data_IF_583639581618
#
_entry.id   IF_583639581618
#
_cell.length_a   1.000
_cell.length_b   1.000
_cell.length_c   1.000
_cell.angle_alpha   90.00
_cell.angle_beta   90.00
_cell.angle_gamma   90.00
#
_symmetry.space_group_name_H-M   'P 1'
#
loop_
_entity.id
_entity.type
_entity.pdbx_description
1 polymer ?
#
# COMPACT_ATOMS: atom_id res chain seq x y z
N UNK A 1 17.35 6.98 10.55
CA UNK A 1 16.90 8.73 10.34
C UNK A 1 16.25 8.90 11.20
N UNK A 2 15.69 10.28 11.39
CA UNK A 2 14.60 10.35 12.41
C UNK A 2 13.71 11.48 11.80
N UNK A 3 12.63 11.30 11.40
CA UNK A 3 11.25 12.09 11.62
C UNK A 3 10.46 12.63 12.11
N UNK A 4 10.82 14.04 12.15
CA UNK A 4 9.49 14.79 13.33
C UNK A 4 8.60 15.63 12.91
N UNK A 5 8.17 15.37 11.67
CA UNK A 5 7.18 16.39 10.77
C UNK A 5 6.02 15.44 10.55
N UNK A 6 4.56 15.63 11.08
CA UNK A 6 3.41 14.93 10.65
C UNK A 6 3.22 15.44 8.71
N UNK A 7 2.53 14.38 8.38
CA UNK A 7 2.55 13.98 6.71
C UNK A 7 3.94 13.60 5.99
N UNK A 8 5.03 13.21 6.50
CA UNK A 8 6.06 13.35 6.37
C UNK A 8 6.23 11.94 5.28
N UNK A 9 6.47 11.96 3.74
CA UNK A 9 6.69 10.80 2.91
C UNK A 9 7.99 10.36 2.69
N UNK A 10 8.66 9.50 3.10
CA UNK A 10 9.38 8.40 2.54
C UNK A 10 9.38 7.77 1.63
N UNK A 11 10.02 7.87 0.21
CA UNK A 11 9.99 7.55 -1.02
C UNK A 11 10.95 6.89 -1.55
N UNK A 12 10.95 5.89 -2.56
CA UNK A 12 11.97 4.83 -3.32
C UNK A 12 13.23 5.88 -2.65
N UNK A 13 13.55 5.29 -1.53
CA UNK A 13 14.93 6.23 -1.07
C UNK A 13 15.81 4.45 -0.61
N UNK A 14 17.01 4.45 -0.57
CA UNK A 14 17.64 3.27 0.53
C UNK A 14 18.21 4.06 1.63
N UNK A 15 17.37 3.88 2.51
CA UNK A 15 17.99 3.59 3.98
C UNK A 15 18.97 3.03 5.01
N UNK A 16 19.63 3.61 5.01
CA UNK A 16 20.85 2.80 5.93
C UNK A 16 20.83 3.04 7.62
N UNK A 17 20.55 2.59 8.44
CA UNK A 17 20.46 2.36 10.04
C UNK A 17 18.66 2.59 10.37
N UNK A 18 18.48 2.57 11.19
CA UNK A 18 16.76 2.60 11.94
C UNK A 18 16.81 4.08 11.29
N UNK A 19 14.92 4.10 10.96
CA UNK A 19 14.49 5.07 10.78
C UNK A 19 13.27 5.18 11.92
N UNK A 20 13.42 6.26 12.83
CA UNK A 20 12.56 6.52 13.86
C UNK A 20 11.51 7.37 13.60
N UNK A 21 9.98 7.25 13.42
CA UNK A 21 9.09 7.72 13.15
C UNK A 21 8.43 8.22 14.79
N UNK A 22 8.68 9.62 14.97
CA UNK A 22 8.04 10.96 15.77
C UNK A 22 6.62 11.42 15.57
N UNK A 23 6.34 11.59 14.33
CA UNK A 23 5.23 12.61 14.40
C UNK A 23 4.24 11.88 13.14
N UNK A 24 2.80 12.09 13.47
CA UNK A 24 1.76 11.25 12.80
C UNK A 24 1.76 11.32 11.57
N UNK A 25 0.95 10.37 10.84
CA UNK A 25 0.50 10.69 9.60
C UNK A 25 2.39 10.24 8.78
N UNK A 26 3.02 9.58 8.95
CA UNK A 26 3.79 9.38 8.06
C UNK A 26 4.08 7.93 7.42
N UNK A 27 4.35 8.18 5.71
CA UNK A 27 4.57 6.94 4.86
C UNK A 27 5.90 6.99 4.69
N UNK A 28 5.95 5.62 4.24
CA UNK A 28 7.35 4.95 4.17
C UNK A 28 6.57 3.92 3.35
N UNK A 29 7.29 4.12 1.90
CA UNK A 29 6.57 3.52 0.70
C UNK A 29 7.99 3.13 -0.26
N UNK A 30 8.33 1.53 -1.41
CA UNK A 30 8.91 1.94 -2.08
C UNK A 30 10.44 1.97 -1.44
N UNK A 31 10.80 1.71 -0.65
CA UNK A 31 12.09 1.96 0.25
C UNK A 31 12.61 0.76 0.52
N UNK A 32 13.70 0.99 0.53
CA UNK A 32 15.16 -0.06 1.03
C UNK A 32 15.38 -0.17 2.15
N UNK A 33 15.09 -0.24 3.87
CA UNK A 33 15.62 -0.32 4.98
C UNK A 33 16.86 -1.38 5.20
N UNK A 34 18.25 -0.64 5.16
CA UNK A 34 19.23 -1.88 6.05
C UNK A 34 19.76 -1.27 7.00
N UNK A 35 19.51 -2.08 8.02
CA UNK A 35 19.93 -1.55 9.34
C UNK A 35 20.81 -2.46 10.23
N UNK A 36 21.70 -2.55 11.12
CA UNK A 36 22.10 -3.27 12.12
C UNK A 36 22.27 -2.82 13.52
N UNK A 37 20.78 -1.41 14.10
CA UNK A 37 20.41 -1.43 15.48
C UNK A 37 19.04 -2.66 15.88
N UNK A 38 18.93 -2.24 16.82
CA UNK A 38 18.01 -2.87 17.50
C UNK A 38 16.77 -3.04 16.47
N UNK A 39 16.35 -2.57 15.50
CA UNK A 39 15.01 -2.47 14.66
C UNK A 39 15.59 -1.59 13.55
N UNK A 40 14.84 -2.10 11.88
CA UNK A 40 14.68 -1.19 10.95
C UNK A 40 13.70 -0.29 11.16
N UNK A 41 12.85 -0.31 11.32
CA UNK A 41 11.52 1.10 11.89
C UNK A 41 11.33 1.34 13.14
N UNK A 42 11.37 2.12 13.81
CA UNK A 42 10.70 2.19 15.24
C UNK A 42 9.32 3.28 14.95
N UNK A 43 8.53 3.00 15.62
CA UNK A 43 7.25 4.09 15.60
C UNK A 43 7.49 4.22 16.85
N UNK A 44 7.08 5.18 17.20
CA UNK A 44 6.96 5.84 18.81
C UNK A 44 5.49 5.57 19.11
N UNK A 45 5.42 4.77 20.40
CA UNK A 45 4.26 4.87 20.96
C UNK A 45 3.08 6.34 20.66
N UNK A 46 1.88 6.35 20.79
CA UNK A 46 0.95 6.96 20.76
C UNK A 46 1.03 7.92 19.29
N UNK A 47 1.58 7.20 18.44
CA UNK A 47 1.73 8.07 17.00
C UNK A 47 0.92 7.24 16.06
N UNK A 48 -0.08 8.13 15.42
CA UNK A 48 -1.06 7.57 14.66
C UNK A 48 -1.03 7.95 13.13
N UNK A 49 -1.26 6.98 11.99
CA UNK A 49 -1.35 7.24 10.43
C UNK A 49 -0.28 7.39 10.34
N UNK A 50 0.92 6.20 10.94
CA UNK A 50 1.45 5.69 10.15
C UNK A 50 1.25 4.45 9.00
N UNK A 51 1.84 4.56 7.88
CA UNK A 51 1.63 3.59 7.00
C UNK A 51 3.28 2.96 6.50
N UNK A 52 3.90 1.99 6.13
CA UNK A 52 4.77 1.34 5.46
C UNK A 52 4.56 0.18 4.91
N UNK A 53 4.55 0.51 3.36
CA UNK A 53 4.48 -0.44 2.50
C UNK A 53 5.19 -0.48 1.38
N UNK A 54 5.31 -1.59 0.49
CA UNK A 54 5.78 -1.77 -0.81
C UNK A 54 7.64 -1.70 -0.42
N UNK A 55 8.02 -2.04 0.90
CA UNK A 55 9.39 -1.50 1.34
C UNK A 55 9.88 -2.86 1.73
N UNK A 56 11.57 -3.09 1.26
CA UNK A 56 12.48 -4.15 1.48
C UNK A 56 13.01 -3.76 2.68
N UNK A 57 12.98 -4.55 4.12
CA UNK A 57 13.28 -4.19 5.10
C UNK A 57 14.42 -5.26 5.85
N UNK A 58 15.77 -5.25 5.93
CA UNK A 58 16.52 -5.80 6.08
C UNK A 58 17.01 -5.70 7.65
N UNK A 59 17.07 -6.23 8.72
CA UNK A 59 18.37 -5.58 9.81
C UNK A 59 18.63 -6.97 10.96
N UNK A 60 20.01 -6.75 10.00
CA UNK A 60 21.07 -7.83 10.57
C UNK A 60 22.02 -7.26 11.96
N UNK A 61 21.48 -6.63 12.44
CA UNK A 61 21.52 -6.37 14.13
C UNK A 61 22.07 -7.22 15.05
N UNK A 62 22.76 -6.50 15.76
CA UNK A 62 24.01 -7.45 17.09
C UNK A 62 23.69 -7.44 18.33
N UNK A 63 22.06 -6.52 18.77
CA UNK A 63 21.66 -5.69 19.45
C UNK A 63 21.26 -7.07 20.67
N UNK A 64 21.68 -6.88 21.92
CA UNK A 64 21.43 -7.72 22.84
C UNK A 64 19.81 -7.93 23.52
N UNK A 65 19.30 -6.57 22.49
CA UNK A 65 17.48 -6.80 22.81
C UNK A 65 16.95 -7.15 21.77
N UNK A 66 17.94 -7.56 20.64
CA UNK A 66 17.51 -8.32 19.32
C UNK A 66 17.11 -7.54 17.85
N UNK A 67 16.93 -8.31 16.99
CA UNK A 67 17.07 -7.71 15.69
C UNK A 67 16.02 -7.27 14.84
N UNK A 68 15.06 -5.88 15.10
CA UNK A 68 13.34 -6.24 14.29
C UNK A 68 13.28 -5.47 13.27
N UNK A 69 12.43 -6.25 12.45
CA UNK A 69 11.86 -5.24 11.43
C UNK A 69 11.15 -3.92 11.79
N UNK A 70 9.79 -4.14 12.16
CA UNK A 70 9.08 -3.33 12.53
C UNK A 70 8.50 -3.25 13.90
N UNK A 71 8.98 -2.30 14.51
CA UNK A 71 8.47 -2.10 15.75
C UNK A 71 7.51 -0.94 16.12
N UNK A 72 6.02 -1.23 16.27
CA UNK A 72 5.01 0.30 16.56
C UNK A 72 4.04 -0.07 16.32
N UNK A 73 3.40 0.95 16.00
CA UNK A 73 1.43 0.53 15.25
C UNK A 73 1.67 1.09 14.03
N UNK A 74 0.35 0.74 13.40
CA UNK A 74 -0.03 1.46 11.81
C UNK A 74 0.04 0.58 10.90
N UNK A 75 -0.51 0.95 9.74
CA UNK A 75 -1.08 0.22 8.42
C UNK A 75 0.39 -0.39 7.95
N UNK A 76 0.73 -1.78 7.89
CA UNK A 76 1.87 -2.27 7.21
C UNK A 76 1.75 -3.11 6.02
N UNK A 77 1.97 -2.81 4.89
CA UNK A 77 1.31 -3.27 3.88
C UNK A 77 2.37 -3.57 2.73
N UNK A 78 2.29 -5.06 2.25
CA UNK A 78 3.10 -5.76 1.48
C UNK A 78 4.56 -5.49 1.22
N UNK A 79 5.13 -5.18 2.71
CA UNK A 79 6.38 -5.03 2.94
C UNK A 79 7.30 -6.74 2.84
N UNK A 80 8.51 -6.64 2.37
CA UNK A 80 9.40 -7.52 2.16
C UNK A 80 10.43 -7.84 3.12
N UNK A 81 10.17 -8.06 4.45
CA UNK A 81 11.09 -8.39 5.99
C UNK A 81 11.65 -9.52 5.84
N UNK A 82 12.67 -9.39 5.89
CA UNK A 82 13.74 -10.65 6.36
C UNK A 82 15.39 -10.65 6.48
N UNK A 83 16.26 -11.94 6.58
CA UNK A 83 17.23 -12.15 7.88
C UNK A 83 16.99 -10.60 8.97
N UNK A 84 15.73 -10.45 9.73
CA UNK A 84 15.42 -10.33 11.31
C UNK A 84 15.09 -11.75 12.45
N UNK A 85 15.42 -11.20 13.96
CA UNK A 85 15.01 -12.10 14.96
C UNK A 85 13.54 -11.64 14.57
N UNK A 86 12.95 -10.55 14.47
CA UNK A 86 11.46 -10.92 14.71
C UNK A 86 11.09 -9.83 13.76
N UNK A 87 9.93 -10.16 12.63
CA UNK A 87 9.71 -9.84 11.74
C UNK A 87 8.55 -8.05 12.15
N UNK A 88 7.41 -8.63 13.22
CA UNK A 88 6.73 -6.98 13.39
C UNK A 88 6.62 -6.92 14.60
N UNK A 89 6.69 -6.41 15.48
CA UNK A 89 6.57 -6.00 17.04
C UNK A 89 5.33 -4.85 16.76
N UNK A 90 3.82 -5.63 17.31
CA UNK A 90 2.81 -4.70 17.25
C UNK A 90 2.44 -3.89 18.59
N UNK A 91 2.80 -2.35 19.12
CA UNK A 91 3.06 -2.12 20.19
C UNK A 91 1.01 -1.02 20.31
N UNK A 92 0.24 -1.08 19.44
CA UNK A 92 -1.25 -0.89 19.62
C UNK A 92 -1.79 -0.93 18.10
N UNK A 93 -3.29 -0.62 17.68
CA UNK A 93 -3.93 -1.19 16.66
C UNK A 93 -3.29 -1.07 15.34
N UNK A 94 -3.38 -2.05 14.84
CA UNK A 94 -2.70 -1.67 13.39
C UNK A 94 -3.75 -2.40 12.80
N UNK A 95 -3.39 -2.71 11.21
CA UNK A 95 -3.22 -3.85 9.84
C UNK A 95 -2.07 -4.39 9.38
N UNK A 96 -1.88 -5.44 9.50
CA UNK A 96 -0.87 -6.08 8.89
C UNK A 96 -1.32 -6.93 7.91
N UNK A 97 -0.87 -6.55 6.72
CA UNK A 97 -1.50 -7.07 5.04
C UNK A 97 -0.91 -7.05 4.20
N UNK A 98 -0.41 -8.05 3.70
CA UNK A 98 0.07 -8.78 2.37
C UNK A 98 1.70 -8.96 2.58
N UNK A 99 2.34 -8.80 3.79
CA UNK A 99 3.63 -8.78 3.78
C UNK A 99 4.03 -10.31 3.68
N UNK A 100 5.73 -10.48 3.51
CA UNK A 100 6.38 -11.16 3.25
C UNK A 100 7.24 -11.48 4.33
N UNK A 101 7.45 -12.24 5.03
CA UNK A 101 8.33 -12.18 6.67
C UNK A 101 8.82 -13.24 6.55
N UNK A 102 10.10 -13.43 5.66
CA UNK A 102 11.25 -14.63 5.89
C UNK A 102 12.06 -14.84 6.27
N UNK A 103 13.42 -15.67 5.58
CA UNK A 103 14.81 -15.90 6.37
C UNK A 103 14.98 -15.67 7.81
N UNK A 104 14.73 -15.40 8.57
CA UNK A 104 14.92 -14.75 9.71
C UNK A 104 15.78 -15.50 10.53
N UNK A 105 16.85 -14.67 10.56
CA UNK A 105 17.99 -14.62 10.79
C UNK A 105 18.06 -13.76 11.86
N UNK A 106 18.86 -14.26 12.73
CA UNK A 106 19.40 -13.21 13.67
C UNK A 106 20.92 -13.60 14.18
N UNK A 107 21.86 -12.28 14.36
CA UNK A 107 23.56 -13.08 14.57
C UNK A 107 23.11 -13.75 16.55
N UNK A 108 23.56 -14.77 16.77
CA UNK A 108 23.78 -15.11 17.47
C UNK A 108 24.49 -15.34 19.27
N UNK A 109 23.73 -13.53 19.55
CA UNK A 109 24.38 -12.92 20.70
C UNK A 109 23.60 -13.10 21.98
N UNK A 110 22.46 -14.53 22.23
CA UNK A 110 21.85 -14.47 22.89
C UNK A 110 22.00 -15.84 23.98
N UNK A 111 22.58 -17.02 22.97
CA UNK A 111 22.81 -18.53 23.12
C UNK A 111 23.58 -18.21 24.84
N UNK A 112 23.44 -18.49 25.72
CA UNK A 112 23.91 -19.19 27.01
C UNK A 112 23.59 -17.49 28.35
N UNK A 113 22.44 -16.84 27.83
CA UNK A 113 22.17 -16.24 28.70
C UNK A 113 20.83 -16.09 29.41
N UNK A 114 20.54 -14.93 30.37
CA UNK A 114 19.90 -15.67 31.98
C UNK A 114 18.33 -14.93 30.75
N UNK A 115 18.31 -14.36 29.73
CA UNK A 115 17.49 -13.61 29.42
C UNK A 115 16.54 -14.45 27.97
N UNK A 116 17.24 -15.75 27.88
CA UNK A 116 16.71 -16.78 26.61
C UNK A 116 17.70 -16.47 25.80
N UNK A 117 17.50 -17.60 24.83
CA UNK A 117 17.57 -17.68 23.30
C UNK A 117 17.17 -16.66 22.68
N UNK A 118 17.67 -16.28 21.20
CA UNK A 118 16.79 -15.40 20.83
C UNK A 118 15.54 -16.02 19.99
N UNK A 119 14.52 -14.44 20.06
CA UNK A 119 13.25 -14.86 19.86
C UNK A 119 12.70 -14.42 18.33
N UNK A 120 12.27 -15.65 17.83
CA UNK A 120 12.60 -14.87 15.76
C UNK A 120 10.49 -14.91 15.84
N UNK A 121 10.10 -14.23 16.36
CA UNK A 121 8.44 -14.26 16.27
C UNK A 121 8.16 -13.59 14.61
N UNK A 122 7.86 -14.13 13.88
CA UNK A 122 7.32 -13.42 12.41
C UNK A 122 6.24 -12.58 12.96
N UNK A 123 5.24 -12.14 13.65
CA UNK A 123 4.54 -10.81 14.16
C UNK A 123 4.16 -11.83 15.48
N UNK A 124 4.71 -10.26 16.59
CA UNK A 124 3.95 -10.33 17.60
C UNK A 124 3.51 -9.15 18.76
N UNK A 125 2.86 -9.86 19.14
CA UNK A 125 1.73 -8.84 19.71
C UNK A 125 1.65 -9.30 21.54
N UNK A 126 2.39 -8.34 21.79
CA UNK A 126 2.92 -8.00 23.34
C UNK A 126 1.49 -7.44 23.80
N UNK A 127 1.19 -7.08 25.60
CA UNK A 127 0.16 -7.06 26.24
C UNK A 127 0.32 -5.71 25.92
N UNK A 128 -1.53 -5.40 26.36
CA UNK A 128 -1.54 -3.86 26.17
C UNK A 128 -2.52 -3.59 25.03
N UNK A 129 -2.42 -4.42 23.90
CA UNK A 129 -2.74 -4.14 22.60
C UNK A 129 -4.55 -4.28 22.17
N UNK A 130 -5.04 -3.75 21.37
CA UNK A 130 -5.96 -4.02 20.96
C UNK A 130 -6.06 -3.63 19.28
N UNK A 131 -7.38 -4.41 18.76
CA UNK A 131 -7.97 -3.76 17.67
C UNK A 131 -6.76 -4.26 16.26
N UNK A 132 -5.98 -5.21 15.95
CA UNK A 132 -5.35 -5.61 15.16
C UNK A 132 -5.75 -6.59 14.10
N UNK A 133 -5.51 -6.44 12.75
CA UNK A 133 -6.00 -7.32 12.03
C UNK A 133 -4.73 -7.98 11.37
N UNK A 134 -4.23 -9.21 11.23
CA UNK A 134 -3.22 -9.79 10.32
C UNK A 134 -3.88 -10.59 9.20
N UNK A 135 -3.78 -10.27 8.40
CA UNK A 135 -4.26 -10.67 7.31
C UNK A 135 -3.16 -11.11 5.64
N UNK A 136 -3.47 -11.85 4.92
CA UNK A 136 -2.83 -12.64 3.45
C UNK A 136 -1.31 -12.46 3.86
N UNK A 137 -0.85 -12.15 4.95
CA UNK A 137 0.66 -12.35 5.09
C UNK A 137 1.27 -13.88 4.74
N UNK A 138 2.54 -14.09 4.45
CA UNK A 138 2.80 -15.29 4.15
C UNK A 138 4.49 -14.91 5.26
N UNK A 139 4.73 -15.54 6.34
CA UNK A 139 5.10 -15.61 7.10
C UNK A 139 6.12 -17.44 7.40
N UNK A 140 7.07 -16.65 7.14
CA UNK A 140 8.07 -18.53 7.34
C UNK A 140 9.41 -17.99 8.40
N UNK A 141 8.81 -18.76 9.34
CA UNK A 141 9.50 -18.55 10.58
C UNK A 141 10.57 -20.60 11.02
N UNK A 142 11.22 -20.33 10.20
CA UNK A 142 11.94 -22.01 10.05
C UNK A 142 12.96 -21.72 11.53
N UNK A 143 13.07 -21.28 12.65
CA UNK A 143 13.71 -20.94 13.65
C UNK A 143 12.78 -21.80 15.23
N UNK A 144 12.89 -23.02 15.48
CA UNK A 144 12.42 -24.14 15.93
C UNK A 144 11.91 -23.76 17.62
N UNK A 145 11.91 -22.20 18.11
CA UNK A 145 12.07 -21.90 19.50
C UNK A 145 10.70 -21.27 19.63
N UNK A 146 9.94 -20.30 18.22
CA UNK A 146 8.88 -19.13 18.67
C UNK A 146 8.35 -19.12 17.18
N UNK A 147 7.43 -18.54 17.22
CA UNK A 147 6.11 -18.62 16.82
C UNK A 147 5.87 -17.54 15.10
N UNK A 148 5.47 -17.85 14.31
CA UNK A 148 5.13 -17.30 12.99
C UNK A 148 4.10 -16.10 13.24
N UNK A 149 3.22 -16.60 14.59
CA UNK A 149 2.35 -15.34 15.35
C UNK A 149 2.25 -15.77 16.73
N UNK A 150 2.87 -14.54 17.53
CA UNK A 150 2.91 -14.53 19.16
C UNK A 150 1.72 -13.65 19.23
N UNK A 151 0.75 -14.37 21.00
CA UNK A 151 0.24 -13.61 20.90
C UNK A 151 0.56 -13.51 22.65
N UNK A 152 0.80 -12.28 22.88
CA UNK A 152 1.34 -12.72 25.08
C UNK A 152 0.78 -11.62 25.87
N UNK A 153 0.25 -11.71 27.03
CA UNK A 153 -0.12 -10.55 27.93
C UNK A 153 0.56 -9.71 28.55
N UNK A 154 2.43 -9.79 28.30
CA UNK A 154 2.99 -9.57 29.72
C UNK A 154 3.16 -8.08 30.25
N UNK A 155 2.59 -7.24 28.95
CA UNK A 155 2.66 -6.00 29.30
C UNK A 155 1.15 -5.05 29.32
N UNK A 156 0.31 -5.84 29.79
CA UNK A 156 -1.45 -5.78 29.82
C UNK A 156 -2.66 -6.37 29.06
N UNK A 157 -3.49 -6.30 28.99
CA UNK A 157 -4.87 -7.20 28.16
C UNK A 157 -4.17 -7.09 26.69
N UNK A 158 -5.08 -7.93 26.17
CA UNK A 158 -4.90 -8.12 24.92
C UNK A 158 -6.38 -8.43 24.09
N UNK A 159 -6.84 -7.50 23.57
CA UNK A 159 -8.21 -8.10 23.26
C UNK A 159 -8.67 -7.30 21.54
N UNK A 160 -9.60 -8.20 20.77
CA UNK A 160 -9.82 -8.15 19.21
C UNK A 160 -8.61 -8.39 18.34
N UNK A 161 -8.10 -9.39 18.71
CA UNK A 161 -6.98 -9.69 17.46
C UNK A 161 -7.49 -10.73 16.53
N UNK A 162 -7.97 -10.32 15.27
CA UNK A 162 -8.13 -11.26 13.76
C UNK A 162 -6.83 -11.39 13.20
N UNK A 163 -6.81 -12.88 12.79
CA UNK A 163 -5.49 -13.39 12.04
C UNK A 163 -5.98 -14.33 10.66
N UNK A 164 -6.31 -13.79 9.45
CA UNK A 164 -7.23 -14.23 8.69
C UNK A 164 -6.58 -14.38 7.56
N UNK A 165 -7.18 -15.71 6.59
CA UNK A 165 -6.04 -15.96 5.41
C UNK A 165 -4.87 -15.71 5.30
N UNK A 166 -4.13 -16.04 6.17
CA UNK A 166 -2.40 -15.74 5.84
C UNK A 166 -1.88 -17.36 5.65
N UNK A 167 -0.49 -16.89 5.14
CA UNK A 167 0.24 -18.48 4.83
C UNK A 167 0.88 -18.63 6.06
N UNK A 168 0.87 -19.21 7.25
CA UNK A 168 1.93 -19.09 8.38
C UNK A 168 2.77 -20.53 8.30
N UNK A 169 3.84 -20.30 8.31
CA UNK A 169 4.75 -21.98 8.97
C UNK A 169 5.98 -21.67 9.48
N UNK A 170 6.45 -22.55 9.61
CA UNK A 170 7.79 -22.22 11.20
C UNK A 170 7.38 -22.53 12.69
N UNK A 171 8.49 -22.47 13.66
CA UNK A 171 8.45 -21.99 14.67
C UNK A 171 9.12 -23.62 15.59
N UNK A 172 8.61 -22.64 16.80
CA UNK A 172 7.93 -23.69 17.79
C UNK A 172 6.69 -24.12 17.44
N UNK A 173 5.33 -23.74 17.92
CA UNK A 173 4.27 -23.37 17.41
C UNK A 173 3.91 -22.22 16.57
N UNK A 174 3.37 -22.96 15.20
CA UNK A 174 3.37 -21.93 14.04
C UNK A 174 2.10 -20.12 14.59
N UNK A 175 1.16 -20.45 15.91
CA UNK A 175 0.40 -20.20 16.18
C UNK A 175 0.09 -19.72 17.70
N UNK A 176 0.79 -19.22 18.54
CA UNK A 176 1.41 -18.87 19.74
C UNK A 176 0.38 -18.05 20.32
N UNK A 177 -0.76 -18.47 21.34
CA UNK A 177 -1.48 -17.39 22.50
C UNK A 177 -1.24 -17.72 23.64
N UNK A 178 -0.69 -16.83 24.72
CA UNK A 178 -0.35 -17.51 25.90
C UNK A 178 -0.66 -16.15 27.14
N UNK A 179 -1.97 -16.15 27.56
CA UNK A 179 -2.29 -15.47 28.10
C UNK A 179 -2.23 -15.64 29.58
N UNK A 180 -1.29 -16.43 30.04
CA UNK A 180 -0.31 -16.67 31.16
C UNK A 180 1.15 -15.41 31.98
N UNK A 181 1.43 -14.84 30.99
CA UNK A 181 2.43 -13.75 31.47
C UNK A 181 1.60 -13.10 32.41
N UNK A 182 0.69 -12.54 32.09
CA UNK A 182 -0.23 -12.13 33.66
C UNK A 182 -1.28 -12.50 34.08
N UNK A 183 -1.52 -12.73 35.25
CA UNK A 183 -2.82 -13.43 36.05
C UNK A 183 -4.30 -12.50 36.09
N UNK A 184 -3.82 -11.17 35.98
CA UNK A 184 -5.00 -9.99 35.78
C UNK A 184 -5.27 -9.80 34.35
N UNK A 185 -4.28 -9.42 33.52
CA UNK A 185 -4.52 -8.77 32.51
C UNK A 185 -5.13 -9.87 31.48
N UNK A 186 -5.91 -9.97 30.72
CA UNK A 186 -6.76 -11.33 29.64
C UNK A 186 -6.42 -10.82 27.99
N UNK A 187 -6.00 -12.15 27.79
CA UNK A 187 -6.46 -12.35 26.18
C UNK A 187 -7.55 -12.79 26.25
N UNK A 188 -8.30 -11.65 25.20
CA UNK A 188 -9.71 -11.76 24.35
C UNK A 188 -10.31 -11.62 22.94
N UNK A 189 -11.04 -12.43 22.88
CA UNK A 189 -11.40 -11.61 21.32
C UNK A 189 -10.63 -11.99 20.18
N UNK A 190 -9.83 -13.14 20.34
CA UNK A 190 -8.60 -13.50 19.00
C UNK A 190 -9.61 -14.26 18.26
N UNK A 191 -9.23 -14.51 16.96
CA UNK A 191 -9.37 -15.28 16.22
C UNK A 191 -8.82 -15.43 15.19
N UNK A 192 -8.19 -16.91 14.83
CA UNK A 192 -7.68 -17.62 13.73
C UNK A 192 -8.09 -18.16 12.71
N UNK A 193 -8.61 -17.55 11.21
CA UNK A 193 -9.49 -17.92 10.66
C UNK A 193 -8.86 -18.47 9.11
N UNK A 194 -9.44 -19.44 8.14
CA UNK A 194 -9.25 -19.47 6.57
C UNK A 194 -7.47 -19.56 6.59
N UNK A 195 -6.37 -19.57 7.70
CA UNK A 195 -5.19 -19.50 7.32
C UNK A 195 -4.67 -20.89 7.03
N UNK A 196 -3.55 -21.11 6.18
CA UNK A 196 -3.11 -22.32 5.66
C UNK A 196 -1.78 -22.24 6.61
N UNK A 197 -1.82 -23.46 7.70
CA UNK A 197 -0.71 -23.77 8.76
C UNK A 197 0.04 -24.59 8.16
N UNK A 198 1.51 -24.58 8.05
CA UNK A 198 2.35 -25.83 8.60
C UNK A 198 2.65 -26.48 9.76
N UNK A 199 3.29 -27.35 10.07
CA UNK A 199 3.85 -27.14 11.53
C UNK A 199 4.92 -26.95 11.75
N UNK A 200 5.10 -26.08 12.97
CA UNK A 200 6.22 -25.97 13.87
C UNK A 200 6.88 -27.00 14.64
N UNK A 201 7.86 -27.26 15.12
CA UNK A 201 8.48 -28.25 16.18
C UNK A 201 7.85 -28.63 17.09
N UNK A 202 6.79 -28.06 17.93
CA UNK A 202 6.05 -28.69 18.87
C UNK A 202 4.61 -28.58 18.35
N UNK A 203 4.34 -27.90 17.15
CA UNK A 203 2.82 -27.98 16.64
C UNK A 203 2.40 -26.85 15.71
N UNK A 204 1.52 -26.78 15.31
CA UNK A 204 0.50 -25.93 15.01
C UNK A 204 0.31 -24.57 16.03
N UNK A 205 -0.53 -24.84 17.09
CA UNK A 205 -0.96 -23.79 17.80
C UNK A 205 -0.40 -24.33 19.64
N UNK A 206 -0.67 -22.99 20.11
CA UNK A 206 -0.27 -22.94 21.54
C UNK A 206 -1.08 -22.56 21.80
N UNK A 207 -2.43 -22.62 22.77
CA UNK A 207 -3.28 -21.29 23.67
C UNK A 207 -3.07 -22.06 24.87
N UNK A 208 -2.72 -21.13 25.63
CA UNK A 208 -2.73 -20.86 27.27
C UNK A 208 -3.54 -19.64 28.05
N UNK A 209 -4.49 -19.94 28.88
CA UNK A 209 -5.04 -18.92 29.35
C UNK A 209 -6.12 -18.18 28.79
N UNK A 210 -6.30 -18.76 27.47
CA UNK A 210 -7.38 -17.97 26.89
C UNK A 210 -7.77 -18.80 25.97
N UNK A 211 -9.38 -18.93 24.70
CA UNK A 211 -9.85 -19.85 24.03
C UNK A 211 -9.71 -19.29 22.83
N UNK A 212 -8.77 -19.05 22.25
CA UNK A 212 -9.26 -17.99 20.33
C UNK A 212 -10.39 -18.87 19.49
N UNK A 213 -10.67 -18.64 18.79
CA UNK A 213 -11.76 -19.10 17.58
C UNK A 213 -10.55 -19.64 16.61
N UNK A 214 -10.86 -20.72 16.35
CA UNK A 214 -10.30 -21.46 15.02
C UNK A 214 -11.35 -21.75 14.25
N UNK A 215 -11.21 -21.26 12.98
CA UNK A 215 -12.47 -21.86 11.91
C UNK A 215 -11.84 -21.64 10.55
N UNK A 216 -12.16 -23.08 10.26
CA UNK A 216 -11.30 -23.32 8.52
C UNK A 216 -9.98 -23.14 8.15
N UNK A 217 -9.16 -23.19 9.22
CA UNK A 217 -7.50 -23.16 9.06
C UNK A 217 -7.29 -24.45 8.33
N UNK A 218 -6.73 -24.67 7.61
CA UNK A 218 -5.68 -25.96 6.88
C UNK A 218 -4.34 -26.17 7.24
N UNK A 219 -4.61 -27.07 7.53
CA UNK A 219 -3.22 -27.59 8.77
C UNK A 219 -2.22 -28.74 7.48
N UNK A 220 -1.85 -28.23 6.56
CA UNK A 220 -0.48 -28.46 5.97
C UNK A 220 0.45 -29.41 6.03
N UNK A 221 0.92 -30.04 7.17
CA UNK A 221 1.87 -30.66 8.41
C UNK A 221 2.79 -30.43 7.85
N UNK A 222 4.28 -31.27 8.07
CA UNK A 222 5.67 -31.03 8.00
C UNK A 222 6.30 -30.26 6.66
N UNK A 223 5.50 -30.68 5.49
CA UNK A 223 5.27 -30.63 4.05
C UNK A 223 5.32 -29.13 3.43
N UNK A 224 5.00 -28.18 3.97
CA UNK A 224 5.15 -27.06 3.96
C UNK A 224 6.57 -26.74 2.77
N UNK A 225 5.99 -25.50 2.17
CA UNK A 225 6.86 -25.25 0.85
C UNK A 225 7.82 -23.91 1.92
N UNK A 226 9.26 -24.74 2.38
CA UNK A 226 10.06 -23.59 2.73
C UNK A 226 10.70 -22.77 1.61
N UNK A 227 10.97 -23.24 0.78
CA UNK A 227 11.31 -22.37 -0.85
C UNK A 227 10.59 -21.51 -0.42
N UNK A 228 11.51 -20.22 -0.10
CA UNK A 228 10.75 -18.79 -0.73
C UNK A 228 10.16 -19.06 -1.77
N UNK A 229 8.79 -18.30 -1.84
CA UNK A 229 8.43 -17.75 -3.30
C UNK A 229 9.23 -17.29 -3.79
N UNK A 230 10.61 -17.85 -4.96
CA UNK A 230 11.44 -16.73 -5.42
C UNK A 230 11.31 -15.75 -5.84
N UNK A 231 10.16 -15.21 -5.94
CA UNK A 231 9.69 -13.39 -6.14
C UNK A 231 9.20 -13.69 -4.62
N UNK A 232 9.42 -12.85 -3.76
CA UNK A 232 8.56 -12.10 -2.91
C UNK A 232 6.98 -12.13 -3.88
N UNK A 233 6.19 -12.42 -3.18
CA UNK A 233 4.30 -12.04 -3.81
C UNK A 233 4.91 -10.76 -4.02
N UNK A 234 4.31 -10.54 -5.09
CA UNK A 234 5.12 -9.32 -5.74
C UNK A 234 4.59 -8.39 -5.02
N UNK A 235 5.68 -6.94 -4.77
CA UNK A 235 4.90 -5.69 -4.60
C UNK A 235 4.35 -5.58 -5.61
N UNK A 236 2.63 -5.45 -5.25
CA UNK A 236 1.97 -5.41 -6.41
C UNK A 236 2.20 -4.65 -7.54
N UNK A 237 2.50 -4.73 -8.71
CA UNK A 237 2.89 -3.58 -9.58
C UNK A 237 1.91 -2.55 -9.63
N UNK A 238 2.96 -1.59 -9.29
CA UNK A 238 2.07 0.13 -9.30
C UNK A 238 1.99 0.09 -11.10
N UNK A 239 0.40 -0.31 -11.53
CA UNK A 239 0.13 -0.13 -12.74
C UNK A 239 0.63 0.97 -13.34
N UNK A 240 1.42 0.43 -14.73
CA UNK A 240 1.42 1.69 -15.51
C UNK A 240 0.71 3.28 -15.77
N UNK A 241 1.17 4.33 -15.61
CA UNK A 241 0.60 5.37 -16.16
C UNK A 241 -0.26 4.86 -17.34
N UNK A 242 -1.58 5.34 -17.23
CA UNK A 242 -2.52 5.13 -17.94
C UNK A 242 -2.59 6.10 -19.10
N UNK A 243 -2.62 6.00 -20.38
CA UNK A 243 -2.46 6.77 -21.83
C UNK A 243 -3.85 7.67 -21.89
N UNK A 244 -4.05 9.31 -22.34
CA UNK A 244 -4.96 9.53 -23.39
C UNK A 244 -4.57 9.57 -24.28
N UNK A 245 -5.41 8.76 -25.09
CA UNK A 245 -4.33 8.61 -26.44
C UNK A 245 -5.65 9.21 -27.52
N UNK A 246 -6.37 9.75 -27.36
CA UNK A 246 -7.02 10.61 -27.93
C UNK A 246 -8.48 11.55 -27.23
N UNK A 247 -8.69 12.67 -27.99
CA UNK A 247 -10.12 13.34 -27.41
C UNK A 247 -10.68 13.40 -28.50
N UNK A 248 -11.92 13.87 -28.08
CA UNK A 248 -13.22 14.30 -29.29
C UNK A 248 -14.19 14.96 -28.86
N UNK A 249 -15.03 15.97 -29.16
CA UNK A 249 -14.44 16.77 -31.37
C UNK A 249 -13.39 17.56 -30.73
N UNK A 250 -12.42 17.40 -32.54
CA UNK A 250 -11.74 18.22 -32.15
C UNK A 250 -12.50 18.89 -33.74
N UNK A 251 -12.34 20.07 -33.55
CA UNK A 251 -13.45 21.38 -33.90
C UNK A 251 -12.30 22.80 -35.06
N UNK A 252 -13.14 22.87 -35.96
CA UNK A 252 -11.96 23.82 -37.22
C UNK A 252 -11.01 23.21 -37.67
N UNK A 253 -10.05 23.50 -36.93
CA UNK A 253 -8.43 23.19 -37.61
C UNK A 253 -8.13 22.00 -36.76
N UNK A 254 -8.28 20.91 -37.47
CA UNK A 254 -8.13 19.63 -37.02
C UNK A 254 -6.29 19.39 -36.65
N UNK A 255 -5.88 19.47 -35.34
CA UNK A 255 -4.71 18.95 -34.50
C UNK A 255 -4.17 20.58 -33.77
N UNK A 256 -5.16 21.87 -33.75
CA UNK A 256 -4.79 22.88 -33.35
C UNK A 256 -5.13 22.67 -31.77
N UNK A 257 -5.36 21.93 -31.35
CA UNK A 257 -5.71 21.90 -29.65
C UNK A 257 -7.08 22.49 -29.44
N UNK A 258 -8.08 22.79 -30.38
CA UNK A 258 -9.09 23.55 -29.69
C UNK A 258 -10.66 22.86 -30.09
N UNK A 259 -11.69 23.34 -29.82
CA UNK A 259 -12.62 22.70 -29.87
C UNK A 259 -13.87 23.62 -29.94
N UNK A 260 -14.88 23.59 -30.20
CA UNK A 260 -16.18 24.40 -29.98
C UNK A 260 -17.52 23.94 -29.31
N UNK A 261 -16.55 22.26 -28.61
CA UNK A 261 -17.53 21.56 -27.88
C UNK A 261 -17.50 21.58 -26.54
N UNK A 262 -18.19 21.32 -25.59
CA UNK A 262 -17.73 21.16 -24.17
C UNK A 262 -18.25 20.17 -23.41
N UNK A 263 -18.16 19.66 -23.88
CA UNK A 263 -17.70 18.15 -23.29
C UNK A 263 -17.29 16.58 -24.39
N UNK A 264 -16.12 16.91 -23.52
CA UNK A 264 -14.76 16.20 -24.20
C UNK A 264 -14.95 14.62 -23.94
N UNK A 265 -15.45 13.81 -24.90
CA UNK A 265 -14.77 11.95 -24.67
C UNK A 265 -13.36 11.74 -24.78
N UNK A 266 -13.06 10.99 -23.86
CA UNK A 266 -11.34 10.81 -23.66
C UNK A 266 -11.09 9.25 -23.79
N UNK A 267 -10.34 9.09 -24.78
CA UNK A 267 -10.13 7.60 -24.88
C UNK A 267 -8.81 7.07 -24.86
N UNK A 268 -8.74 6.60 -23.88
CA UNK A 268 -6.88 6.10 -23.39
C UNK A 268 -7.14 4.65 -23.23
N UNK A 269 -5.65 3.89 -22.86
CA UNK A 269 -5.52 2.35 -21.65
C UNK A 269 -4.68 2.69 -20.54
N UNK A 270 -5.37 1.37 -19.79
CA UNK A 270 -4.72 1.47 -18.94
C UNK A 270 -4.43 -0.21 -18.31
N UNK A 271 -4.05 -0.18 -17.13
CA UNK A 271 -4.22 -2.14 -17.07
C UNK A 271 -5.41 -2.13 -16.74
N UNK A 272 -5.57 -3.50 -17.27
CA UNK A 272 -7.18 -4.34 -17.40
C UNK A 272 -7.85 -4.37 -15.98
N UNK A 273 -8.94 -3.42 -15.88
CA UNK A 273 -9.96 -3.40 -14.58
C UNK A 273 -9.58 -2.54 -13.83
N UNK A 274 -8.58 -1.62 -14.22
CA UNK A 274 -8.20 -0.47 -12.86
C UNK A 274 -9.42 0.45 -13.49
N UNK A 275 -9.46 1.32 -12.10
CA UNK A 275 -10.89 2.53 -12.02
C UNK A 275 -9.13 3.42 -12.21
N UNK A 276 -9.81 4.06 -13.03
CA UNK A 276 -9.27 5.59 -13.94
C UNK A 276 -9.73 7.12 -13.14
N UNK A 277 -9.05 8.17 -12.85
CA UNK A 277 -9.43 8.74 -11.86
C UNK A 277 -8.61 10.01 -13.21
N UNK A 278 -9.27 10.86 -13.76
CA UNK A 278 -9.15 12.15 -14.48
C UNK A 278 -9.61 13.50 -14.27
N UNK A 279 -8.30 13.85 -14.26
CA UNK A 279 -8.01 15.23 -13.57
C UNK A 279 -7.96 16.81 -14.66
N UNK A 280 -8.31 17.37 -14.26
CA UNK A 280 -8.00 19.10 -15.25
C UNK A 280 -7.37 19.36 -13.82
N UNK A 281 -5.95 20.18 -14.48
CA UNK A 281 -5.15 20.48 -13.12
C UNK A 281 -5.09 19.77 -12.56
N UNK A 282 -5.38 19.73 -11.08
CA UNK A 282 -5.33 19.23 -9.95
C UNK A 282 -6.63 18.80 -9.48
N UNK A 283 -7.70 19.28 -10.38
CA UNK A 283 -9.24 18.74 -9.43
C UNK A 283 -9.38 17.84 -10.55
N UNK A 284 -10.02 16.67 -9.78
CA UNK A 284 -10.62 15.69 -10.40
C UNK A 284 -12.18 15.98 -10.64
N UNK A 285 -12.15 15.39 -12.10
CA UNK A 285 -13.60 15.63 -12.25
C UNK A 285 -14.45 14.56 -13.62
N UNK A 286 -13.67 13.06 -12.90
CA UNK A 286 -14.45 12.08 -12.92
C UNK A 286 -13.74 11.04 -12.68
N UNK A 287 -14.39 9.74 -12.84
CA UNK A 287 -13.84 8.13 -12.83
C UNK A 287 -14.49 7.42 -13.95
N UNK A 288 -13.65 6.79 -14.64
CA UNK A 288 -13.70 5.30 -15.44
C UNK A 288 -13.29 4.16 -15.03
N UNK A 289 -13.22 2.94 -15.59
CA UNK A 289 -12.87 1.86 -15.68
C UNK A 289 -12.46 1.34 -16.37
N UNK A 290 -11.21 0.48 -16.79
CA UNK A 290 -10.09 -0.24 -17.75
C UNK A 290 -10.95 -0.94 -18.23
N UNK A 291 -11.74 -1.89 -19.36
CA UNK A 291 -11.74 -2.62 -19.21
C UNK A 291 -11.09 -4.05 -19.25
N UNK A 292 -11.40 -5.20 -19.57
CA UNK A 292 -10.72 -6.64 -19.30
C UNK A 292 -9.58 -6.57 -20.06
N UNK A 293 -9.73 -5.75 -22.07
CA UNK A 293 -8.39 -5.25 -22.67
C UNK A 293 -7.49 -4.49 -22.59
N UNK A 294 -7.89 -3.87 -21.20
CA UNK A 294 -7.05 -1.94 -20.75
C UNK A 294 -7.53 -0.93 -21.47
N UNK A 295 -9.03 -0.60 -22.73
CA UNK A 295 -9.24 0.24 -23.10
C UNK A 295 -9.67 0.90 -21.99
N UNK A 296 -10.27 2.09 -22.22
CA UNK A 296 -11.32 2.95 -20.94
C UNK A 296 -11.56 4.52 -21.85
N UNK A 297 -12.97 5.07 -21.71
CA UNK A 297 -13.36 5.77 -22.04
C UNK A 297 -14.11 6.53 -21.10
N UNK A 298 -14.25 8.15 -21.25
CA UNK A 298 -14.06 8.95 -20.51
C UNK A 298 -15.33 10.15 -21.03
N UNK A 299 -16.44 10.85 -20.77
CA UNK A 299 -16.92 11.97 -21.04
C UNK A 299 -16.81 12.93 -19.83
N UNK A 300 -16.22 13.92 -20.14
CA UNK A 300 -16.31 15.04 -19.22
C UNK A 300 -17.68 15.76 -18.74
N UNK A 301 -17.71 16.41 -17.89
CA UNK A 301 -18.54 17.60 -17.39
C UNK A 301 -18.63 18.74 -18.27
N UNK A 302 -19.77 19.48 -18.26
CA UNK A 302 -19.63 20.71 -19.46
C UNK A 302 -18.12 21.34 -18.09
N UNK A 303 -16.94 21.68 -19.77
CA UNK A 303 -15.90 22.47 -19.75
C UNK A 303 -16.06 23.66 -19.68
N UNK A 304 -15.41 24.70 -19.11
CA UNK A 304 -15.51 26.20 -19.31
C UNK A 304 -14.60 26.47 -20.71
N UNK A 305 -15.45 28.06 -21.31
CA UNK A 305 -14.21 28.04 -22.50
C UNK A 305 -12.82 28.35 -21.69
N UNK A 306 -11.55 28.05 -22.00
CA UNK A 306 -10.47 27.88 -21.35
C UNK A 306 -9.54 27.02 -21.89
N UNK A 307 -8.16 26.85 -21.36
CA UNK A 307 -7.34 26.12 -21.60
C UNK A 307 -7.20 24.88 -20.77
N UNK A 308 -7.73 23.95 -20.88
CA UNK A 308 -7.35 22.56 -19.94
C UNK A 308 -6.39 21.77 -20.09
N UNK A 309 -6.05 21.19 -18.68
CA UNK A 309 -4.57 20.32 -18.91
C UNK A 309 -5.48 19.06 -18.17
N UNK A 310 -5.66 17.85 -18.97
CA UNK A 310 -5.99 17.19 -18.82
C UNK A 310 -5.48 15.74 -18.46
N UNK A 311 -5.33 15.01 -17.59
CA UNK A 311 -4.56 13.75 -16.77
C UNK A 311 -5.33 13.01 -16.32
N UNK A 312 -4.88 11.47 -16.31
CA UNK A 312 -5.62 10.28 -15.74
C UNK A 312 -4.35 10.02 -14.48
N UNK A 313 -4.77 9.17 -13.96
CA UNK A 313 -4.12 7.95 -12.71
C UNK A 313 -4.78 6.80 -12.71
N UNK A 314 -4.64 5.88 -12.78
CA UNK A 314 -4.99 4.11 -12.74
C UNK A 314 -5.04 3.93 -11.84
N UNK A 315 -5.68 3.30 -10.87
CA UNK A 315 -5.90 2.54 -9.53
C UNK A 315 -5.95 0.68 -9.65
N UNK A 316 -4.96 -0.03 -9.57
CA UNK A 316 -5.02 -1.50 -9.35
C UNK A 316 -6.18 -1.75 -8.28
N UNK A 317 -6.58 -3.31 -8.34
CA UNK A 317 -7.64 -4.33 -7.45
C UNK A 317 -6.90 -4.08 -6.50
N UNK A 318 -5.30 -3.94 -6.23
CA UNK A 318 -4.62 -4.21 -4.50
C UNK A 318 -4.58 -2.65 -4.17
N UNK A 319 -5.09 -1.72 -5.28
CA UNK A 319 -5.10 -0.31 -4.65
C UNK A 319 -3.84 0.67 -4.61
N UNK A 320 -3.42 0.14 -5.62
CA UNK A 320 -2.12 0.58 -6.15
C UNK A 320 -2.51 2.27 -7.11
N UNK A 321 -1.73 3.21 -7.27
CA UNK A 321 -2.36 4.25 -8.31
C UNK A 321 -1.14 4.48 -8.83
N UNK A 322 -1.05 4.44 -10.40
CA UNK A 322 -0.40 5.21 -10.97
C UNK A 322 0.61 6.55 -10.80
N UNK A 323 1.42 6.66 -11.35
CA UNK A 323 1.73 8.45 -11.84
C UNK A 323 0.75 9.22 -12.94
N UNK A 324 0.82 10.26 -12.66
CA UNK A 324 0.01 10.78 -13.97
C UNK A 324 0.16 10.27 -15.14
N UNK A 325 -0.47 10.11 -16.05
CA UNK A 325 -0.48 10.31 -17.62
C UNK A 325 0.32 10.84 -18.26
N UNK A 326 0.96 11.51 -19.31
CA UNK A 326 0.80 12.46 -20.19
C UNK A 326 0.15 13.42 -20.33
N UNK A 327 0.21 14.66 -20.07
CA UNK A 327 -1.24 15.77 -20.27
C UNK A 327 -1.46 15.98 -21.76
N UNK A 328 -2.98 15.91 -21.73
CA UNK A 328 -3.61 16.69 -22.96
C UNK A 328 -4.12 18.08 -22.79
N UNK A 329 -3.26 18.70 -23.41
CA UNK A 329 -4.12 20.40 -23.73
C UNK A 329 -5.34 20.29 -24.67
N UNK A 330 -6.11 20.84 -24.30
CA UNK A 330 -7.52 20.88 -24.81
C UNK A 330 -7.97 22.65 -24.64
N UNK A 331 -8.31 23.81 -25.55
CA UNK A 331 -8.83 24.29 -25.68
C UNK A 331 -10.00 24.41 -25.72
N UNK A 332 -11.18 24.91 -25.26
CA UNK A 332 -12.29 24.86 -25.56
C UNK A 332 -12.88 26.56 -25.49
N UNK A 333 -13.65 26.83 -26.92
CA UNK A 333 -14.24 27.69 -27.19
C UNK A 333 -15.23 27.42 -28.14
N UNK A 334 -16.52 27.88 -27.23
CA UNK A 334 -18.13 27.68 -27.39
C UNK A 334 -18.27 29.06 -28.06
N UNK A 335 -17.27 30.12 -28.80
CA UNK A 335 -18.14 31.02 -28.78
C UNK A 335 -18.27 31.46 -30.36
N UNK A 336 -19.40 31.34 -30.88
CA UNK A 336 -19.37 31.78 -32.31
C UNK A 336 -18.58 33.02 -33.20
N UNK A 337 -17.89 33.22 -33.94
CA UNK A 337 -17.80 34.62 -34.31
C UNK A 337 -18.84 35.61 -34.45
N UNK A 338 -18.81 36.65 -34.47
CA UNK A 338 -19.85 37.68 -35.08
C UNK A 338 -20.23 37.77 -36.39
N UNK A 339 -21.34 37.41 -36.65
CA UNK A 339 -22.38 38.00 -37.80
C UNK A 339 -21.42 38.91 -38.79
N UNK A 340 -20.89 38.49 -40.00
CA UNK A 340 -20.46 39.58 -40.87
C UNK A 340 -21.33 40.42 -41.36
N UNK A 341 -21.36 41.99 -41.38
CA UNK A 341 -22.32 42.88 -41.56
C UNK A 341 -22.04 43.32 -43.08
N UNK A 342 -22.80 43.82 -43.32
CA UNK A 342 -22.56 44.63 -45.15
C UNK A 342 -22.45 46.29 -44.84
N UNK A 343 -21.58 47.07 -44.93
CA UNK A 343 -21.28 48.06 -44.36
C UNK A 343 -21.83 49.13 -45.57
N UNK A 344 -21.39 48.39 -46.81
CA UNK A 344 -21.97 49.78 -48.18
C UNK A 344 -22.35 49.18 -49.10
N UNK A 345 -23.11 49.30 -49.70
CA UNK A 345 -23.75 49.36 -51.56
C UNK A 345 -23.32 50.26 -52.30
N UNK A 346 -22.12 50.45 -53.13
CA UNK A 346 -22.22 51.36 -54.08
C UNK A 346 -22.48 50.84 -55.65
N UNK A 347 -22.80 51.22 -56.34
CA UNK A 347 -23.21 51.55 -58.29
C UNK A 347 -21.34 52.44 -58.41
N UNK A 348 -20.09 51.71 -59.03
CA UNK A 348 -19.36 52.40 -59.33
C UNK A 348 -19.16 52.53 -60.62
N UNK A 349 -18.27 53.52 -61.33
CA UNK A 349 -18.70 54.02 -62.82
C UNK A 349 -18.58 53.10 -63.55
N UNK A 350 -18.43 51.72 -63.56
CA UNK A 350 -17.85 50.80 -64.58
C UNK A 350 -19.76 49.85 -64.33
N UNK A 351 -20.61 50.57 -63.54
CA UNK A 351 -22.11 49.72 -63.45
C UNK A 351 -22.04 48.10 -62.66
N UNK A 352 -20.73 48.53 -61.92
CA UNK A 352 -20.92 47.19 -60.82
C UNK A 352 -21.23 47.48 -59.77
N UNK A 353 -21.72 46.66 -59.01
CA UNK A 353 -22.39 47.06 -57.88
C UNK A 353 -21.12 46.41 -56.65
N UNK A 354 -20.49 47.30 -55.64
CA UNK A 354 -19.29 47.10 -55.16
C UNK A 354 -20.03 46.91 -53.46
N UNK A 355 -19.92 45.60 -52.81
CA UNK A 355 -20.40 45.71 -51.34
C UNK A 355 -19.27 45.64 -50.48
N UNK A 356 -19.13 46.37 -49.24
CA UNK A 356 -17.68 46.28 -48.42
C UNK A 356 -19.08 46.02 -46.89
N UNK A 357 -17.60 45.05 -46.61
CA UNK A 357 -18.37 44.65 -45.00
C UNK A 357 -16.77 44.39 -43.83
N UNK A 358 -17.25 43.66 -42.98
CA UNK A 358 -16.71 43.31 -41.64
C UNK A 358 -17.28 41.88 -41.44
#
# INVERSE_FOLDING_TARGET
>A
MTVTQPGTVIDALDVKGTISVLADNVTIQNSRITSSDWTGIWIKDGITGTVVKDSEILNVGSSPDGANGIVGSGTFLRNDIHDVENGIIVTGSSLVQDNYIHDMNAPDVRLGTSLGGPHYDGIEINGGVSDVVIRHNTVINENGFVSAVMINNDFGPVSNIQVDGNYLAGGGYTLYSDGSFSSTDKISGVSFTNNELGQGTWGYYYFRGNTPVLSNNDELGTGWQTSSPTTPPSTPDIPAAPTIASWSPDTGTAGDGITDANKIALHGTAAAGSTIKVYDGSTQIGTATATSTGGWDYITNVLTDAKHTLTATATNSSGQTSAASAAVAVTVDTKAPAAPTIASDTVNTANQVVMSGA
#
